data_IF_874774905685
#
_entry.id   IF_874774905685
#
_cell.length_a   1.000
_cell.length_b   1.000
_cell.length_c   1.000
_cell.angle_alpha   90.00
_cell.angle_beta   90.00
_cell.angle_gamma   90.00
#
_symmetry.space_group_name_H-M   'P 1'
#
loop_
_entity.id
_entity.type
_entity.pdbx_description
1 polymer ?
#
# COMPACT_ATOMS: atom_id res chain seq x y z
N UNK A 1 -13.81 -5.65 -11.38
CA UNK A 1 -14.31 -5.86 -9.67
C UNK A 1 -15.09 -5.03 -9.49
N UNK A 2 -15.86 -4.19 -9.19
CA UNK A 2 -16.17 -2.69 -8.74
C UNK A 2 -16.08 -3.11 -7.49
N UNK A 3 -15.06 -2.32 -6.55
CA UNK A 3 -14.56 -2.33 -4.79
C UNK A 3 -15.35 -1.64 -3.91
N UNK A 4 -15.96 -2.57 -3.30
CA UNK A 4 -17.15 -2.16 -2.56
C UNK A 4 -16.86 -1.89 -0.80
N UNK A 5 -17.50 -0.73 -0.43
CA UNK A 5 -17.06 -0.64 1.27
C UNK A 5 -17.16 -1.67 1.49
N UNK A 6 -16.85 -1.50 2.79
CA UNK A 6 -16.65 -2.53 3.96
C UNK A 6 -18.04 -2.87 4.58
N UNK A 7 -18.89 -2.11 4.62
CA UNK A 7 -19.95 -1.86 5.15
C UNK A 7 -20.95 -2.60 4.52
N UNK A 8 -20.96 -2.52 2.48
CA UNK A 8 -21.62 -3.19 2.09
C UNK A 8 -21.40 -4.45 1.66
N UNK A 9 -19.70 -4.58 1.78
CA UNK A 9 -19.28 -6.01 1.56
C UNK A 9 -19.88 -6.89 2.64
N UNK A 10 -19.40 -6.43 4.16
CA UNK A 10 -19.81 -7.04 5.59
C UNK A 10 -21.21 -7.65 5.39
N UNK A 11 -22.14 -6.55 4.74
CA UNK A 11 -23.95 -7.00 5.00
C UNK A 11 -24.25 -8.18 3.91
N UNK A 12 -23.63 -7.90 2.53
CA UNK A 12 -23.37 -8.96 1.51
C UNK A 12 -23.32 -10.15 1.86
N UNK A 13 -21.83 -10.61 2.37
CA UNK A 13 -21.28 -11.50 2.80
C UNK A 13 -21.56 -12.60 4.13
N UNK A 14 -22.24 -11.60 5.41
CA UNK A 14 -23.48 -11.80 5.88
C UNK A 14 -24.65 -12.50 5.63
N UNK A 15 -25.22 -12.09 4.64
CA UNK A 15 -26.43 -12.14 3.85
C UNK A 15 -26.55 -13.61 2.83
N UNK A 16 -25.66 -13.38 2.23
CA UNK A 16 -25.56 -15.08 1.44
C UNK A 16 -24.98 -16.19 2.28
N UNK A 17 -24.65 -15.87 3.73
CA UNK A 17 -24.72 -16.86 4.37
C UNK A 17 -25.53 -16.99 5.18
N UNK A 18 -26.51 -16.32 5.40
CA UNK A 18 -28.12 -16.43 5.96
C UNK A 18 -27.95 -16.04 7.58
N UNK A 19 -26.43 -15.10 7.96
CA UNK A 19 -26.61 -14.73 8.81
C UNK A 19 -27.24 -13.55 9.53
N UNK A 20 -28.13 -13.36 10.93
CA UNK A 20 -28.11 -12.24 10.88
C UNK A 20 -26.79 -11.73 11.98
N UNK A 21 -27.39 -10.49 12.26
CA UNK A 21 -25.77 -9.50 12.81
C UNK A 21 -25.87 -10.28 14.52
N UNK A 22 -26.77 -10.62 15.05
CA UNK A 22 -26.42 -11.54 16.15
C UNK A 22 -25.84 -12.34 15.90
N UNK A 23 -25.63 -13.56 15.46
CA UNK A 23 -25.38 -14.56 15.02
C UNK A 23 -23.71 -14.92 14.43
N UNK A 24 -23.62 -13.38 13.73
CA UNK A 24 -22.43 -13.45 13.26
C UNK A 24 -21.39 -12.87 13.80
N UNK A 25 -22.01 -11.94 14.79
CA UNK A 25 -21.41 -11.66 16.18
C UNK A 25 -20.86 -12.58 17.29
N UNK A 26 -21.85 -13.48 17.70
CA UNK A 26 -21.75 -14.67 18.18
C UNK A 26 -20.69 -15.62 17.66
N UNK A 27 -20.54 -16.10 16.48
CA UNK A 27 -19.60 -16.92 15.55
C UNK A 27 -17.94 -15.64 15.85
N UNK A 28 -18.06 -14.67 15.30
CA UNK A 28 -16.98 -13.64 15.51
C UNK A 28 -15.70 -13.67 17.04
N UNK A 29 -16.74 -14.13 17.71
CA UNK A 29 -16.33 -13.31 19.03
C UNK A 29 -16.17 -12.56 19.34
N UNK A 30 -16.89 -11.36 18.49
CA UNK A 30 -17.13 -9.60 19.12
C UNK A 30 -18.13 -9.70 20.00
N UNK A 31 -18.22 -8.15 19.92
CA UNK A 31 -18.98 -7.10 20.62
C UNK A 31 -20.84 -7.77 19.57
N UNK A 32 -22.18 -7.11 20.62
CA UNK A 32 -23.07 -7.65 19.87
C UNK A 32 -23.51 -6.33 18.99
N UNK A 33 -22.45 -4.93 19.32
CA UNK A 33 -23.03 -3.74 18.56
C UNK A 33 -22.01 -4.11 17.49
N UNK A 34 -20.93 -4.65 17.73
CA UNK A 34 -19.96 -4.71 16.69
C UNK A 34 -20.37 -4.33 15.25
N UNK A 35 -20.72 -5.83 15.12
CA UNK A 35 -21.19 -6.05 13.01
C UNK A 35 -22.23 -4.93 12.88
N UNK A 36 -23.10 -4.12 13.37
CA UNK A 36 -23.91 -3.42 13.40
C UNK A 36 -23.39 -2.41 13.21
N UNK A 37 -22.60 -1.69 13.70
CA UNK A 37 -21.63 -0.42 13.68
C UNK A 37 -20.70 -0.54 11.98
N UNK A 38 -19.89 -1.84 12.36
CA UNK A 38 -19.57 -1.77 10.69
C UNK A 38 -20.60 -1.93 10.07
N UNK A 39 -21.61 -2.47 10.25
CA UNK A 39 -22.40 -2.56 8.55
C UNK A 39 -23.56 -1.08 8.26
N UNK A 40 -23.25 0.02 9.38
CA UNK A 40 -24.37 1.37 9.34
C UNK A 40 -22.85 2.42 9.17
N UNK A 41 -21.53 1.63 8.85
CA UNK A 41 -20.00 2.91 9.36
C UNK A 41 -19.78 3.33 9.94
N UNK A 42 -20.44 3.06 10.93
CA UNK A 42 -19.60 3.68 12.46
C UNK A 42 -18.79 3.13 13.02
N UNK A 43 -18.47 2.26 12.70
CA UNK A 43 -17.19 1.40 13.26
C UNK A 43 -16.39 0.75 11.78
N UNK A 44 -15.14 1.43 11.80
CA UNK A 44 -13.69 0.87 11.39
C UNK A 44 -13.49 -0.40 11.56
N UNK A 45 -13.50 -1.45 11.30
CA UNK A 45 -12.55 -2.83 12.06
C UNK A 45 -11.74 -2.72 12.19
N UNK A 46 -10.89 -3.30 12.79
CA UNK A 46 -9.25 -3.28 12.67
C UNK A 46 -8.83 -4.75 12.33
N UNK A 47 -7.88 -5.11 11.80
CA UNK A 47 -7.21 -6.16 11.22
C UNK A 47 -7.76 -7.36 12.27
N UNK A 48 -7.54 -7.53 13.58
CA UNK A 48 -7.53 -8.49 14.33
C UNK A 48 -9.39 -8.74 14.36
N UNK A 49 -10.12 -8.08 14.01
CA UNK A 49 -11.52 -7.94 13.80
C UNK A 49 -11.73 -8.44 12.51
N UNK A 50 -11.50 -8.09 11.37
CA UNK A 50 -11.59 -8.67 10.11
C UNK A 50 -11.46 -10.00 9.63
N UNK A 51 -9.77 -10.49 10.72
CA UNK A 51 -9.41 -11.77 11.01
C UNK A 51 -10.49 -12.58 11.36
N UNK A 52 -11.06 -12.39 12.65
CA UNK A 52 -12.45 -13.27 13.08
C UNK A 52 -13.49 -13.23 12.35
N UNK A 53 -13.86 -11.91 11.70
CA UNK A 53 -15.13 -11.84 10.83
C UNK A 53 -14.85 -12.82 10.11
N UNK A 54 -13.62 -12.58 9.18
CA UNK A 54 -13.37 -13.58 7.78
C UNK A 54 -13.52 -15.73 8.42
N UNK A 55 -12.95 -15.47 9.48
CA UNK A 55 -13.25 -16.90 9.79
C UNK A 55 -14.68 -17.39 10.40
N UNK A 56 -15.28 -16.60 11.07
CA UNK A 56 -16.63 -16.93 11.16
C UNK A 56 -17.58 -16.76 9.78
N UNK A 57 -17.08 -16.34 9.03
CA UNK A 57 -17.99 -16.46 7.76
C UNK A 57 -17.17 -17.50 7.13
N UNK A 58 -15.94 -17.79 7.31
CA UNK A 58 -15.41 -19.14 6.30
C UNK A 58 -15.39 -18.35 4.76
N UNK A 59 -14.50 -17.40 4.91
CA UNK A 59 -14.34 -16.85 3.58
C UNK A 59 -13.30 -17.88 2.76
N UNK A 60 -13.62 -17.63 1.48
CA UNK A 60 -12.26 -18.04 0.85
C UNK A 60 -11.57 -17.11 0.10
N UNK A 61 -10.47 -17.40 -0.57
CA UNK A 61 -9.33 -16.60 -0.70
C UNK A 61 -9.66 -14.97 -1.37
N UNK A 62 -10.59 -15.68 -2.50
CA UNK A 62 -10.89 -14.04 -3.41
C UNK A 62 -12.30 -12.87 -2.53
N UNK A 63 -12.87 -13.72 -1.74
CA UNK A 63 -14.17 -13.04 -0.64
C UNK A 63 -12.44 -12.49 0.40
N UNK A 64 -11.85 -13.06 0.83
CA UNK A 64 -10.82 -12.57 2.21
C UNK A 64 -10.05 -11.39 1.27
N UNK A 65 -9.42 -11.65 0.07
CA UNK A 65 -8.55 -10.29 -0.32
C UNK A 65 -9.56 -9.25 -1.03
N UNK A 66 -10.70 -9.59 -1.32
CA UNK A 66 -11.66 -8.34 -0.47
C UNK A 66 -11.79 -7.63 0.15
N UNK A 67 -12.36 -8.00 1.18
CA UNK A 67 -12.84 -7.66 2.50
C UNK A 67 -11.18 -7.24 2.86
N UNK A 68 -10.46 -8.36 2.99
CA UNK A 68 -9.07 -7.13 3.15
C UNK A 68 -8.45 -5.86 2.73
N UNK A 69 -8.58 -6.25 1.48
CA UNK A 69 -8.15 -4.73 0.55
C UNK A 69 -9.41 -3.23 1.20
N UNK A 70 -10.24 -3.77 1.69
CA UNK A 70 -11.09 -2.60 2.87
C UNK A 70 -10.19 -1.36 3.34
N UNK A 71 -9.16 -2.62 4.43
CA UNK A 71 -7.90 -2.02 5.45
C UNK A 71 -7.48 -1.12 4.45
N UNK A 72 -7.13 -0.91 2.83
CA UNK A 72 -5.85 -0.32 2.33
C UNK A 72 -6.23 1.05 1.65
N UNK A 73 -5.27 1.77 1.03
CA UNK A 73 -5.89 3.04 0.02
C UNK A 73 -6.57 2.48 -0.37
N UNK A 74 -7.22 3.31 -1.61
CA UNK A 74 -8.19 2.60 -2.95
C UNK A 74 -7.51 1.84 -4.19
N UNK A 75 -6.32 2.98 -4.23
CA UNK A 75 -5.28 2.86 -5.51
C UNK A 75 -4.58 1.51 -4.94
N UNK A 76 -3.94 1.03 -3.46
CA UNK A 76 -3.31 -0.05 -2.93
C UNK A 76 -5.01 -1.40 -3.24
N UNK A 77 -5.62 -0.93 -2.83
CA UNK A 77 -6.48 -1.63 -3.17
C UNK A 77 -7.36 -2.43 -4.30
N UNK A 78 -7.43 -1.52 -5.36
CA UNK A 78 -7.65 -1.73 -6.83
C UNK A 78 -6.16 -2.66 -7.28
N UNK A 79 -4.67 -2.11 -6.70
CA UNK A 79 -4.08 -2.56 -7.50
C UNK A 79 -3.68 -4.11 -7.04
N UNK A 80 -4.00 -4.82 -5.51
CA UNK A 80 -4.22 -5.96 -4.72
C UNK A 80 -5.38 -6.65 -5.44
N UNK A 81 -6.53 -6.10 -5.71
CA UNK A 81 -7.95 -6.99 -6.40
C UNK A 81 -7.33 -7.55 -8.03
N UNK A 82 -6.83 -6.08 -9.01
CA UNK A 82 -6.48 -6.61 -10.37
C UNK A 82 -5.37 -7.48 -10.23
N UNK A 83 -4.25 -7.53 -9.33
CA UNK A 83 -2.92 -8.57 -9.35
C UNK A 83 -3.47 -9.86 -8.88
N UNK A 84 -4.16 -10.73 -9.62
CA UNK A 84 -4.57 -11.99 -8.84
C UNK A 84 -3.29 -12.82 -8.10
N UNK A 85 -1.96 -11.79 -7.50
CA UNK A 85 -1.11 -12.56 -6.64
C UNK A 85 -1.10 -12.32 -5.58
N UNK A 86 -2.43 -12.47 -4.70
CA UNK A 86 -1.91 -12.03 -2.95
C UNK A 86 -2.39 -12.84 -2.06
N UNK A 87 -1.88 -13.95 -2.76
CA UNK A 87 -1.59 -15.56 -1.58
C UNK A 87 -1.74 -14.90 -0.38
N UNK A 88 -3.16 -14.81 0.60
CA UNK A 88 -2.84 -14.33 2.54
C UNK A 88 -2.62 -15.83 2.77
N UNK A 89 -1.88 -15.78 3.43
CA UNK A 89 -1.43 -17.41 4.30
C UNK A 89 -2.41 -17.57 5.39
N UNK A 90 -3.44 -18.87 5.41
CA UNK A 90 -3.99 -19.22 6.34
C UNK A 90 -3.46 -19.54 7.40
N UNK A 91 -3.70 -19.50 8.71
CA UNK A 91 -3.07 -19.65 9.80
C UNK A 91 -3.83 -20.88 10.01
N UNK A 92 -4.37 -21.84 9.28
CA UNK A 92 -4.11 -23.02 10.04
C UNK A 92 -4.29 -24.20 8.45
N UNK A 93 -3.86 -25.03 8.82
CA UNK A 93 -2.77 -25.89 7.83
C UNK A 93 -2.07 -24.98 6.86
N UNK A 94 -0.90 -25.40 7.10
CA UNK A 94 0.72 -24.82 6.72
C UNK A 94 0.73 -26.09 5.86
N UNK A 95 0.52 -26.11 4.45
CA UNK A 95 1.48 -27.21 3.70
C UNK A 95 2.11 -26.10 2.75
N UNK A 96 3.43 -25.93 3.91
CA UNK A 96 4.91 -25.54 3.29
C UNK A 96 4.99 -25.83 1.98
N UNK A 97 4.77 -24.96 1.19
CA UNK A 97 5.19 -24.76 -0.74
C UNK A 97 6.59 -24.67 -0.39
N UNK A 98 7.00 -25.91 -1.37
CA UNK A 98 8.91 -25.51 -1.43
C UNK A 98 8.67 -24.41 -2.49
N UNK A 99 10.27 -23.54 -2.72
CA UNK A 99 10.05 -22.68 -3.31
C UNK A 99 10.63 -22.91 -4.85
N UNK A 100 11.39 -23.60 -4.40
CA UNK A 100 12.00 -23.71 -6.08
C UNK A 100 11.09 -24.92 -7.05
N UNK A 101 10.33 -26.10 -6.59
CA UNK A 101 9.07 -26.28 -7.44
C UNK A 101 8.42 -25.27 -7.91
N UNK A 102 7.63 -24.22 -7.14
CA UNK A 102 6.77 -23.48 -7.73
C UNK A 102 7.45 -22.49 -8.42
N UNK A 103 8.70 -21.90 -8.59
CA UNK A 103 8.89 -21.48 -9.42
C UNK A 103 9.29 -22.24 -10.52
N UNK A 104 9.90 -23.16 -10.55
CA UNK A 104 9.42 -24.01 -12.04
C UNK A 104 8.76 -24.67 -12.67
N UNK A 105 7.21 -24.82 -11.78
CA UNK A 105 5.99 -24.64 -12.30
C UNK A 105 5.68 -23.61 -13.27
N UNK A 106 6.14 -22.20 -12.42
CA UNK A 106 5.95 -21.01 -13.31
C UNK A 106 6.61 -20.35 -14.12
N UNK A 107 8.09 -20.93 -14.20
CA UNK A 107 8.62 -20.69 -15.54
C UNK A 107 8.32 -21.77 -16.93
N UNK A 108 7.70 -22.87 -16.58
CA UNK A 108 7.48 -24.09 -17.44
C UNK A 108 6.17 -23.41 -17.84
N UNK A 109 5.14 -22.39 -17.25
CA UNK A 109 3.95 -22.22 -17.66
C UNK A 109 3.86 -21.07 -18.60
N UNK A 110 5.05 -19.95 -18.05
CA UNK A 110 5.30 -18.67 -18.84
C UNK A 110 6.27 -18.74 -19.91
N UNK A 111 6.92 -19.33 -19.90
CA UNK A 111 7.61 -19.60 -21.47
C UNK A 111 6.77 -21.13 -22.37
N UNK A 112 5.75 -21.77 -21.95
CA UNK A 112 4.91 -22.39 -22.16
C UNK A 112 5.49 -23.77 -22.72
N UNK A 113 6.21 -24.07 -21.68
CA UNK A 113 7.03 -25.76 -21.64
C UNK A 113 6.45 -26.66 -21.43
N UNK A 114 6.37 -27.60 -21.99
CA UNK A 114 6.17 -28.78 -21.30
C UNK A 114 7.39 -29.83 -20.78
N UNK A 115 7.53 -30.73 -20.03
CA UNK A 115 8.12 -31.80 -19.20
C UNK A 115 9.13 -31.95 -20.33
N UNK A 116 8.85 -32.69 -21.58
CA UNK A 116 9.55 -33.39 -22.40
C UNK A 116 10.13 -32.09 -23.54
N UNK A 117 10.02 -31.49 -23.57
CA UNK A 117 10.84 -30.33 -23.70
C UNK A 117 12.04 -29.80 -22.99
N UNK A 118 11.91 -29.63 -21.50
CA UNK A 118 12.52 -28.81 -20.92
C UNK A 118 13.33 -30.58 -20.58
N UNK A 119 13.17 -31.28 -20.19
CA UNK A 119 14.15 -32.76 -20.39
C UNK A 119 15.21 -32.96 -21.28
N UNK A 120 14.53 -32.35 -22.49
CA UNK A 120 14.96 -32.69 -24.17
C UNK A 120 16.25 -31.62 -23.91
N UNK A 121 15.85 -30.47 -23.47
CA UNK A 121 16.52 -29.33 -23.34
C UNK A 121 18.32 -29.40 -22.74
N UNK A 122 17.89 -29.29 -20.82
CA UNK A 122 18.74 -29.50 -20.20
C UNK A 122 19.38 -30.96 -19.76
N UNK A 123 18.72 -31.53 -21.03
CA UNK A 123 19.86 -33.13 -20.76
C UNK A 123 19.22 -33.75 -19.66
N UNK A 124 18.53 -34.30 -19.21
CA UNK A 124 17.68 -34.57 -18.12
C UNK A 124 16.72 -35.52 -18.12
N UNK A 125 16.49 -36.60 -17.02
CA UNK A 125 15.03 -37.45 -17.00
C UNK A 125 14.40 -37.06 -16.57
N UNK A 126 12.59 -37.48 -17.37
CA UNK A 126 11.41 -36.90 -16.86
C UNK A 126 11.24 -37.27 -15.30
N UNK A 127 11.54 -38.15 -15.11
CA UNK A 127 11.36 -38.50 -13.66
C UNK A 127 12.42 -38.16 -12.67
N UNK A 128 13.51 -37.47 -13.22
CA UNK A 128 14.37 -36.62 -11.99
C UNK A 128 13.58 -35.05 -12.20
N UNK A 129 12.72 -34.58 -13.26
CA UNK A 129 12.66 -33.07 -13.48
C UNK A 129 10.78 -33.57 -12.57
N UNK A 130 10.16 -34.61 -13.13
CA UNK A 130 8.49 -34.41 -11.81
C UNK A 130 9.30 -34.40 -10.33
N UNK A 131 10.64 -35.01 -9.98
CA UNK A 131 10.59 -35.58 -8.37
C UNK A 131 11.14 -33.74 -8.18
N UNK A 132 11.90 -32.98 -9.11
CA UNK A 132 11.71 -31.70 -8.70
C UNK A 132 10.51 -30.77 -8.95
N UNK A 133 9.69 -31.18 -9.96
CA UNK A 133 8.43 -30.13 -9.81
C UNK A 133 7.55 -30.61 -9.00
N UNK A 134 7.72 -32.13 -8.09
CA UNK A 134 6.95 -32.22 -6.89
C UNK A 134 7.17 -32.04 -5.25
N UNK A 135 8.58 -31.77 -5.68
CA UNK A 135 9.94 -31.34 -4.44
C UNK A 135 9.90 -32.25 -3.66
N UNK A 136 9.87 -33.49 -4.45
CA UNK A 136 10.57 -34.58 -3.80
C UNK A 136 12.23 -34.56 -3.49
N UNK A 137 12.69 -34.34 -4.55
CA UNK A 137 13.86 -33.67 -4.68
C UNK A 137 14.32 -32.53 -4.92
N UNK A 138 15.41 -31.76 -4.33
CA UNK A 138 16.10 -30.96 -4.82
C UNK A 138 17.01 -30.93 -5.88
N UNK A 139 17.26 -29.74 -6.40
CA UNK A 139 18.33 -29.97 -7.64
C UNK A 139 19.39 -29.81 -7.48
N UNK A 140 20.33 -30.68 -7.85
CA UNK A 140 22.18 -30.23 -7.93
C UNK A 140 22.59 -29.51 -8.64
N UNK A 141 23.99 -28.75 -8.31
CA UNK A 141 24.81 -28.11 -9.10
C UNK A 141 24.97 -27.93 -10.49
N UNK A 142 24.92 -29.39 -10.72
CA UNK A 142 24.81 -29.67 -12.38
C UNK A 142 23.46 -29.18 -13.44
N UNK A 143 22.46 -29.72 -12.66
CA UNK A 143 21.02 -29.11 -13.36
C UNK A 143 21.19 -28.18 -13.28
N UNK A 144 21.41 -27.05 -11.85
CA UNK A 144 21.45 -25.67 -11.65
C UNK A 144 22.50 -25.14 -13.12
N UNK A 145 22.86 -25.12 -12.88
CA UNK A 145 24.16 -24.84 -14.11
C UNK A 145 23.81 -24.94 -15.61
N UNK A 146 23.57 -26.22 -15.72
CA UNK A 146 22.86 -26.34 -16.79
C UNK A 146 21.89 -25.43 -17.49
N UNK A 147 20.86 -25.37 -16.45
CA UNK A 147 19.19 -24.95 -16.69
C UNK A 147 19.69 -23.38 -16.77
N UNK A 148 20.77 -22.72 -15.90
CA UNK A 148 20.79 -21.43 -16.43
C UNK A 148 21.46 -20.99 -17.45
N UNK A 149 22.47 -21.63 -18.07
CA UNK A 149 23.21 -21.36 -19.03
C UNK A 149 22.10 -21.69 -20.42
N UNK A 150 20.90 -22.49 -20.17
CA UNK A 150 20.37 -23.16 -21.60
C UNK A 150 19.35 -22.42 -21.33
N UNK A 151 18.84 -21.54 -20.85
CA UNK A 151 17.67 -20.76 -20.42
C UNK A 151 18.20 -19.07 -20.46
N UNK A 152 19.55 -19.07 -20.69
CA UNK A 152 20.28 -17.27 -20.25
C UNK A 152 19.17 -16.63 -19.30
N UNK A 153 19.20 -17.31 -17.91
CA UNK A 153 18.49 -16.93 -17.17
C UNK A 153 19.79 -15.55 -16.34
N UNK A 154 18.94 -14.54 -15.98
CA UNK A 154 19.57 -12.99 -15.74
C UNK A 154 20.60 -13.89 -14.28
N UNK A 155 21.73 -12.73 -14.16
CA UNK A 155 22.76 -13.02 -12.52
C UNK A 155 21.56 -12.89 -11.66
N UNK A 156 20.56 -12.09 -11.35
CA UNK A 156 19.63 -11.50 -10.25
C UNK A 156 19.05 -13.07 -9.82
N UNK A 157 18.20 -13.77 -11.44
CA UNK A 157 17.18 -14.89 -11.00
C UNK A 157 18.29 -15.76 -11.02
N UNK A 158 19.18 -16.04 -10.83
CA UNK A 158 20.26 -17.29 -10.70
C UNK A 158 20.52 -17.12 -9.19
N UNK A 159 20.51 -16.19 -8.67
CA UNK A 159 20.64 -16.24 -6.87
C UNK A 159 19.90 -16.23 -6.34
N UNK A 160 18.64 -16.05 -6.93
CA UNK A 160 17.20 -16.52 -6.53
C UNK A 160 16.66 -17.74 -6.48
N UNK A 161 16.99 -18.05 -7.57
CA UNK A 161 17.00 -19.43 -7.84
C UNK A 161 17.84 -20.56 -6.79
N UNK A 162 19.18 -20.24 -6.50
CA UNK A 162 20.24 -20.27 -5.42
C UNK A 162 19.20 -20.64 -4.42
N UNK A 163 18.98 -19.16 -3.95
CA UNK A 163 18.41 -19.69 -2.29
C UNK A 163 17.07 -19.78 -2.56
N UNK A 164 16.39 -20.35 -3.34
CA UNK A 164 14.92 -21.26 -3.32
C UNK A 164 15.56 -22.70 -3.19
N UNK A 165 16.39 -22.98 -3.52
CA UNK A 165 17.00 -24.97 -3.50
C UNK A 165 17.63 -24.76 -1.96
N UNK A 166 18.28 -23.23 -1.39
CA UNK A 166 18.93 -23.60 0.06
C UNK A 166 18.03 -23.56 0.74
N UNK A 167 16.73 -22.87 0.44
CA UNK A 167 15.23 -22.83 1.13
C UNK A 167 14.82 -24.12 1.55
N UNK A 168 14.54 -24.75 0.40
CA UNK A 168 14.11 -26.21 0.20
C UNK A 168 14.85 -27.26 0.80
N UNK A 169 16.41 -26.82 0.80
CA UNK A 169 17.36 -28.12 1.53
C UNK A 169 17.45 -28.25 3.33
N UNK A 170 17.24 -26.78 3.29
CA UNK A 170 17.56 -26.26 5.21
C UNK A 170 15.73 -26.64 5.73
N UNK A 171 14.50 -27.20 4.89
CA UNK A 171 13.22 -27.19 5.50
C UNK A 171 13.48 -28.63 5.96
N UNK A 172 13.43 -28.72 7.25
CA UNK A 172 13.27 -29.84 8.32
C UNK A 172 11.73 -30.15 8.29
N UNK A 173 11.04 -31.48 8.47
CA UNK A 173 9.60 -31.45 8.81
C UNK A 173 9.41 -30.69 10.13
N UNK A 174 8.00 -29.87 9.92
CA UNK A 174 7.74 -29.29 11.45
C UNK A 174 7.39 -29.73 12.57
N UNK A 175 6.89 -31.30 12.29
CA UNK A 175 6.80 -32.21 13.38
C UNK A 175 7.70 -32.98 14.67
N UNK A 176 8.76 -32.17 14.13
CA UNK A 176 10.29 -32.55 15.28
C UNK A 176 11.25 -30.68 15.73
N UNK A 177 10.15 -29.93 15.26
CA UNK A 177 10.36 -28.26 15.81
C UNK A 177 9.66 -27.95 16.79
N UNK A 178 9.69 -28.37 18.07
CA UNK A 178 9.00 -27.65 18.79
C UNK A 178 10.10 -26.28 19.11
N UNK A 179 9.23 -24.95 19.30
CA UNK A 179 9.23 -23.88 19.43
C UNK A 179 10.91 -23.37 18.30
N UNK A 180 10.17 -22.66 17.67
CA UNK A 180 11.26 -21.71 16.39
C UNK A 180 10.40 -20.18 16.12
N UNK A 181 10.02 -19.06 17.15
CA UNK A 181 9.59 -18.09 16.44
C UNK A 181 9.96 -17.31 15.12
N UNK A 182 9.32 -17.81 14.27
CA UNK A 182 8.77 -16.87 12.74
C UNK A 182 8.68 -15.45 13.39
N UNK A 183 9.41 -14.64 14.36
CA UNK A 183 9.16 -13.49 13.73
C UNK A 183 9.79 -12.81 12.53
N UNK A 184 9.15 -12.09 12.08
CA UNK A 184 9.54 -11.16 11.14
C UNK A 184 9.49 -9.73 11.81
N UNK A 185 10.25 -9.28 13.01
CA UNK A 185 10.43 -8.38 13.32
C UNK A 185 11.11 -7.11 12.97
N UNK A 186 10.16 -6.63 11.66
CA UNK A 186 10.13 -5.45 11.67
C UNK A 186 10.88 -4.37 12.89
N UNK A 187 11.64 -3.57 13.00
CA UNK A 187 12.29 -2.82 13.71
C UNK A 187 11.61 -1.77 13.29
N UNK A 188 10.66 -1.14 14.31
CA UNK A 188 9.52 0.00 14.43
C UNK A 188 10.42 0.79 14.63
N UNK A 189 10.20 2.70 14.01
CA UNK A 189 10.55 3.29 15.19
C UNK A 189 9.77 4.59 15.37
N UNK A 190 9.95 5.26 16.11
CA UNK A 190 8.67 6.18 16.63
C UNK A 190 9.61 7.48 16.01
N UNK A 191 8.93 8.15 15.25
CA UNK A 191 8.56 9.46 14.45
C UNK A 191 7.96 10.59 15.40
N UNK A 192 9.10 12.11 15.54
CA UNK A 192 8.01 12.79 16.36
C UNK A 192 7.19 13.35 14.67
N UNK A 193 6.18 13.61 15.32
CA UNK A 193 5.54 14.74 14.60
C UNK A 193 5.41 15.96 14.83
N UNK A 194 5.20 16.98 13.81
CA UNK A 194 5.09 18.50 13.92
C UNK A 194 4.11 19.31 13.74
N UNK A 195 3.26 20.30 14.23
CA UNK A 195 2.33 20.85 13.75
C UNK A 195 2.81 21.64 12.31
N UNK A 196 3.51 22.33 12.22
CA UNK A 196 4.16 23.14 11.47
C UNK A 196 5.70 22.96 11.09
N UNK A 197 6.38 23.61 9.90
CA UNK A 197 7.41 23.88 10.04
C UNK A 197 7.87 25.26 9.90
N UNK A 198 9.15 25.98 10.84
CA UNK A 198 9.22 26.79 11.03
C UNK A 198 10.70 27.79 10.73
N UNK A 199 10.94 29.10 9.89
CA UNK A 199 12.19 29.76 9.91
C UNK A 199 13.46 29.22 10.81
N UNK A 200 14.36 28.36 10.44
CA UNK A 200 15.25 27.78 11.36
C UNK A 200 15.80 25.75 10.61
N UNK A 201 16.36 26.26 9.54
CA UNK A 201 16.31 24.97 8.92
C UNK A 201 15.21 23.26 9.30
N UNK A 202 13.99 23.89 9.48
CA UNK A 202 13.32 22.42 9.59
C UNK A 202 12.23 22.27 11.16
N UNK A 203 12.41 23.00 12.00
CA UNK A 203 12.04 22.74 13.23
C UNK A 203 12.26 23.92 14.29
N UNK A 204 11.71 24.32 14.67
CA UNK A 204 12.12 25.04 16.30
C UNK A 204 12.85 24.39 17.18
N UNK A 205 13.62 24.44 17.27
CA UNK A 205 14.30 23.68 18.53
C UNK A 205 13.66 23.23 19.95
N UNK A 206 12.30 24.79 20.16
CA UNK A 206 11.80 24.46 20.90
C UNK A 206 10.23 23.79 20.86
N UNK A 207 9.87 23.77 19.73
CA UNK A 207 8.62 22.92 19.30
C UNK A 207 8.28 21.67 19.43
N UNK A 208 7.98 21.40 20.94
CA UNK A 208 7.40 19.54 21.27
C UNK A 208 7.06 19.29 20.31
N UNK A 209 7.07 17.99 19.83
CA UNK A 209 6.20 17.40 18.90
C UNK A 209 4.89 17.19 19.41
N UNK A 210 4.27 17.15 18.81
CA UNK A 210 2.51 17.22 19.00
C UNK A 210 1.86 15.44 18.98
N UNK A 211 2.74 14.71 18.74
CA UNK A 211 2.59 13.31 18.66
C UNK A 211 3.84 12.37 18.00
N UNK A 212 3.97 11.02 18.38
CA UNK A 212 4.79 10.10 17.91
C UNK A 212 3.78 9.47 16.92
N UNK A 213 4.40 8.78 15.68
CA UNK A 213 3.72 7.75 14.87
C UNK A 213 5.05 6.30 14.96
N UNK A 214 4.51 5.30 15.04
CA UNK A 214 5.22 4.23 14.73
C UNK A 214 5.61 4.11 13.16
N UNK A 215 6.41 3.86 12.67
CA UNK A 215 6.84 3.37 11.13
C UNK A 215 7.27 2.14 10.96
N UNK A 216 7.85 1.07 10.11
CA UNK A 216 8.73 0.34 10.15
C UNK A 216 9.99 1.09 9.72
N UNK A 217 11.65 0.79 10.31
CA UNK A 217 12.72 1.73 10.41
C UNK A 217 13.14 2.06 9.00
N UNK A 218 13.41 3.04 8.91
CA UNK A 218 13.89 3.87 7.66
C UNK A 218 15.17 4.48 7.89
N UNK A 219 16.02 4.51 7.00
CA UNK A 219 17.35 4.81 7.68
C UNK A 219 17.30 6.50 7.15
N UNK A 220 18.11 7.46 7.71
CA UNK A 220 17.91 8.97 7.98
C UNK A 220 16.96 9.83 8.79
N UNK A 221 17.46 11.04 8.47
CA UNK A 221 17.02 12.29 9.42
C UNK A 221 15.63 12.05 8.99
N UNK A 222 14.48 11.62 9.87
CA UNK A 222 12.83 11.98 9.26
C UNK A 222 12.23 12.33 10.42
N UNK A 223 11.13 13.44 9.87
CA UNK A 223 10.04 13.66 10.98
C UNK A 223 8.67 13.75 10.13
N UNK A 224 7.58 13.71 11.19
CA UNK A 224 6.63 13.62 10.96
C UNK A 224 6.04 15.39 10.34
N UNK A 225 5.23 15.65 9.83
CA UNK A 225 4.43 16.74 9.53
C UNK A 225 2.94 16.66 9.58
N UNK A 226 2.03 17.23 10.29
CA UNK A 226 0.75 17.47 10.34
C UNK A 226 0.67 18.52 9.15
N UNK A 227 -0.16 18.04 8.63
CA UNK A 227 -1.00 19.14 6.94
C UNK A 227 -2.10 19.82 7.86
N UNK A 228 -1.58 20.92 7.47
CA UNK A 228 -2.66 22.02 7.10
C UNK A 228 -3.25 22.93 5.96
N UNK A 229 -4.49 22.47 5.54
CA UNK A 229 -4.87 23.31 4.65
C UNK A 229 -5.32 22.30 3.29
N UNK A 230 -5.65 23.00 2.21
CA UNK A 230 -6.28 22.03 1.32
C UNK A 230 -5.67 22.23 -0.03
N UNK A 231 -3.95 22.79 -0.33
CA UNK A 231 -3.41 22.64 -1.04
C UNK A 231 -3.07 21.79 -1.93
N UNK A 232 -2.95 20.96 -1.39
CA UNK A 232 -2.66 19.47 -1.83
C UNK A 232 -3.49 18.24 -2.00
N UNK A 233 -4.94 18.18 -1.65
CA UNK A 233 -6.00 17.78 -2.37
C UNK A 233 -6.11 17.11 -3.28
N UNK A 234 -6.53 15.68 -2.92
CA UNK A 234 -6.02 15.23 -4.41
C UNK A 234 -5.45 13.92 -4.18
N UNK A 235 -4.11 14.47 -3.03
CA UNK A 235 -3.14 13.57 -3.07
C UNK A 235 -3.03 13.56 -1.70
N UNK A 236 -3.11 15.09 -0.97
CA UNK A 236 -2.96 14.95 0.60
C UNK A 236 -3.93 16.05 1.13
N UNK A 237 -4.59 15.43 2.34
CA UNK A 237 -5.66 15.98 2.83
C UNK A 237 -5.24 16.85 4.09
N UNK A 238 -6.32 17.97 4.45
CA UNK A 238 -6.03 18.23 5.68
C UNK A 238 -5.90 17.25 6.90
N UNK A 239 -4.84 17.62 7.71
CA UNK A 239 -4.56 16.90 9.19
C UNK A 239 -4.04 15.15 8.72
N UNK A 240 -3.60 15.24 7.38
CA UNK A 240 -2.87 14.17 6.96
C UNK A 240 -1.34 14.44 7.59
N UNK A 241 -0.48 12.84 7.97
CA UNK A 241 0.57 13.41 8.23
C UNK A 241 1.91 13.07 7.36
N UNK A 242 2.28 13.65 6.24
CA UNK A 242 3.11 13.27 5.62
C UNK A 242 4.72 13.04 6.69
N UNK A 243 5.55 12.03 6.14
CA UNK A 243 6.68 11.49 6.69
C UNK A 243 8.15 12.23 5.66
N UNK A 244 8.95 13.60 6.13
CA UNK A 244 9.58 14.08 5.04
C UNK A 244 10.81 12.89 5.83
N UNK A 245 11.67 12.78 4.64
CA UNK A 245 12.99 12.35 4.85
C UNK A 245 14.06 13.65 4.32
N UNK A 246 15.03 13.80 5.53
CA UNK A 246 15.74 15.38 4.99
C UNK A 246 16.82 15.28 4.00
N UNK A 247 17.61 14.00 4.32
CA UNK A 247 19.12 13.66 3.34
C UNK A 247 18.48 13.34 2.34
N UNK A 248 17.61 13.31 1.60
CA UNK A 248 16.49 13.11 -0.11
C UNK A 248 16.95 14.43 -0.67
N UNK A 249 17.39 14.34 -1.65
CA UNK A 249 17.02 15.18 -2.63
C UNK A 249 15.31 15.28 -3.45
N UNK A 250 14.82 16.41 -3.57
CA UNK A 250 13.78 16.60 -4.25
C UNK A 250 13.79 16.63 -5.80
N UNK A 251 13.14 15.82 -6.15
CA UNK A 251 13.20 15.75 -7.54
C UNK A 251 12.47 16.36 -8.24
N UNK A 252 12.26 16.67 -9.48
CA UNK A 252 11.28 17.30 -10.55
C UNK A 252 9.94 16.02 -10.26
N UNK A 253 8.60 16.31 -9.52
CA UNK A 253 7.30 15.54 -9.73
C UNK A 253 7.33 15.12 -8.42
N UNK A 254 8.15 15.38 -7.50
CA UNK A 254 8.49 14.96 -6.30
C UNK A 254 7.44 16.33 -5.32
N UNK A 255 6.77 15.51 -4.03
CA UNK A 255 6.41 16.35 -2.94
C UNK A 255 7.26 16.55 -2.22
N UNK A 256 7.22 17.59 -1.90
CA UNK A 256 8.46 18.35 -0.85
C UNK A 256 7.88 18.54 -0.12
N UNK A 257 8.75 19.27 1.11
CA UNK A 257 8.41 20.38 2.10
C UNK A 257 9.18 21.31 2.11
N UNK A 258 8.79 22.62 1.66
CA UNK A 258 9.34 23.96 1.53
C UNK A 258 8.61 25.03 2.73
N UNK A 259 10.18 25.90 2.69
CA UNK A 259 10.20 27.04 3.28
C UNK A 259 9.90 27.98 2.60
N UNK A 260 8.90 28.72 2.54
CA UNK A 260 8.71 30.41 1.89
C UNK A 260 9.11 31.46 2.51
N UNK A 261 10.44 32.01 1.92
CA UNK A 261 10.82 33.51 2.86
C UNK A 261 11.74 32.76 4.65
N UNK A 262 12.88 33.15 4.42
CA UNK A 262 14.12 32.75 5.20
C UNK A 262 13.74 33.13 6.71
N UNK A 263 13.04 34.28 6.81
CA UNK A 263 13.24 34.33 8.10
C UNK A 263 12.28 34.50 8.78
N UNK A 264 10.79 34.37 8.54
CA UNK A 264 9.39 34.53 8.90
C UNK A 264 8.66 32.74 8.12
N UNK A 265 9.11 32.10 7.72
CA UNK A 265 7.99 31.39 6.42
C UNK A 265 7.40 30.14 7.48
N UNK A 266 6.14 30.38 6.94
CA UNK A 266 5.22 28.94 7.20
C UNK A 266 6.05 27.97 6.17
N UNK A 267 6.34 26.50 6.98
CA UNK A 267 6.24 25.39 5.85
C UNK A 267 5.12 25.31 5.16
N UNK A 268 5.39 25.15 3.73
CA UNK A 268 4.41 24.11 2.77
C UNK A 268 4.74 23.02 2.22
N UNK A 269 3.90 22.21 2.02
CA UNK A 269 3.72 21.13 1.27
C UNK A 269 3.46 21.39 -0.02
N UNK A 270 4.45 21.28 -1.27
CA UNK A 270 4.20 21.38 -2.59
C UNK A 270 4.70 20.57 -3.38
N UNK A 271 4.69 19.91 -4.42
CA UNK A 271 5.03 19.28 -5.70
C UNK A 271 6.04 20.28 -6.57
N UNK A 272 7.51 19.82 -6.54
CA UNK A 272 8.10 20.72 -7.48
C UNK A 272 8.21 20.16 -8.90
N UNK A 273 7.82 20.96 -9.54
CA UNK A 273 7.55 20.54 -10.77
C UNK A 273 8.52 22.18 -12.20
N UNK A 274 8.23 22.12 -12.85
CA UNK A 274 9.48 22.96 -14.17
C UNK A 274 8.42 23.28 -15.10
N UNK A 275 7.96 24.81 -15.07
CA UNK A 275 6.96 25.21 -16.37
C UNK A 275 8.29 26.55 -17.27
N UNK A 276 8.35 26.41 -17.86
CA UNK A 276 8.88 27.66 -19.25
C UNK A 276 10.22 27.31 -18.47
N UNK A 277 10.96 26.42 -18.42
CA UNK A 277 12.48 26.42 -17.74
C UNK A 277 12.87 26.94 -16.60
N UNK A 278 11.61 27.62 -15.70
CA UNK A 278 11.79 28.05 -14.18
C UNK A 278 11.26 26.69 -13.55
N UNK A 279 11.77 26.18 -12.53
CA UNK A 279 11.00 26.01 -10.82
C UNK A 279 9.88 26.86 -10.31
N UNK A 280 8.64 25.73 -10.26
CA UNK A 280 7.86 26.07 -9.58
C UNK A 280 7.09 25.37 -8.41
N UNK A 281 6.84 25.37 -7.09
CA UNK A 281 6.36 24.84 -6.31
C UNK A 281 4.66 24.70 -6.84
N UNK A 282 4.09 23.33 -7.41
CA UNK A 282 2.56 23.18 -7.41
C UNK A 282 1.69 22.79 -6.56
N UNK A 283 0.66 22.61 -6.55
CA UNK A 283 -0.61 22.87 -5.32
C UNK A 283 -1.22 21.41 -6.49
N UNK A 284 -1.32 20.11 -5.50
CA UNK A 284 -2.07 19.04 -6.65
C UNK A 284 -3.63 19.56 -6.42
N UNK A 285 -4.34 20.53 -5.56
CA UNK A 285 -5.27 21.53 -5.62
C UNK A 285 -5.40 22.52 -6.73
N UNK A 286 -6.00 22.30 -7.95
CA UNK A 286 -5.92 23.42 -9.23
C UNK A 286 -6.43 24.47 -8.74
N UNK A 287 -7.04 25.09 -7.16
CA UNK A 287 -7.63 26.17 -7.23
C UNK A 287 -6.53 27.66 -6.40
N UNK A 288 -5.31 26.35 -6.36
CA UNK A 288 -4.14 27.20 -5.91
C UNK A 288 -3.07 27.30 -6.87
N UNK A 289 -2.77 28.44 -7.29
CA UNK A 289 -2.00 28.90 -8.30
C UNK A 289 -0.27 28.53 -8.00
N UNK A 290 0.66 28.33 -8.93
CA UNK A 290 2.18 27.89 -9.12
C UNK A 290 2.98 29.07 -8.07
N UNK A 291 3.93 28.41 -7.46
CA UNK A 291 4.73 29.54 -7.07
C UNK A 291 5.35 29.57 -7.22
N UNK A 292 6.33 30.65 -8.23
CA UNK A 292 7.66 30.41 -8.74
C UNK A 292 8.84 30.24 -8.29
N UNK A 293 10.03 29.47 -7.91
CA UNK A 293 11.02 29.69 -7.18
C UNK A 293 12.11 30.70 -7.70
N UNK A 294 11.99 31.62 -6.87
CA UNK A 294 13.43 32.62 -6.50
C UNK A 294 14.18 32.23 -5.73
N UNK A 295 15.41 31.73 -6.78
CA UNK A 295 16.42 30.62 -5.97
C UNK A 295 16.96 30.90 -4.31
N UNK A 296 16.75 32.60 -4.28
CA UNK A 296 16.70 32.95 -2.80
C UNK A 296 15.99 32.75 -1.98
N UNK A 297 14.43 32.49 -2.24
CA UNK A 297 13.54 32.42 -1.47
C UNK A 297 12.63 31.27 -0.49
N UNK A 298 13.49 30.10 -0.85
CA UNK A 298 12.71 28.85 -1.08
C UNK A 298 13.88 28.23 -0.28
N UNK A 299 13.37 27.08 0.64
CA UNK A 299 14.15 26.27 1.62
C UNK A 299 13.69 24.87 0.91
N UNK A 300 14.34 24.30 1.15
CA UNK A 300 13.85 22.65 0.79
C UNK A 300 14.48 21.91 2.48
N UNK A 301 13.32 21.64 2.82
CA UNK A 301 13.14 21.04 3.89
C UNK A 301 13.32 19.10 4.07
N UNK A 302 13.22 18.96 3.11
CA UNK A 302 13.30 17.25 2.73
C UNK A 302 11.53 16.81 1.77
N UNK A 303 11.96 15.46 1.29
CA UNK A 303 11.13 14.64 0.83
C UNK A 303 10.46 14.52 1.38
N UNK A 304 9.24 14.13 1.06
CA UNK A 304 7.89 13.25 1.51
C UNK A 304 7.94 12.05 0.87
N UNK A 305 8.05 11.41 1.73
CA UNK A 305 8.57 9.47 1.32
C UNK A 305 6.89 8.68 1.80
N UNK A 306 6.22 8.84 2.88
CA UNK A 306 4.86 8.93 2.86
C UNK A 306 3.84 9.49 3.66
N UNK A 307 2.63 9.17 3.30
CA UNK A 307 1.66 9.63 3.99
C UNK A 307 0.67 8.55 5.07
N UNK A 308 0.28 9.29 5.93
CA UNK A 308 -0.44 8.78 7.13
C UNK A 308 -1.82 9.30 7.20
N UNK A 309 -2.94 9.05 6.89
CA UNK A 309 -4.91 9.49 6.86
C UNK A 309 -4.83 9.86 8.42
N UNK A 310 -5.38 11.22 8.53
CA UNK A 310 -5.84 11.44 9.33
C UNK A 310 -7.80 10.50 9.30
N UNK A 311 -7.78 10.16 10.74
CA UNK A 311 -9.35 9.39 10.51
C UNK A 311 -10.28 10.30 10.52
N UNK A 312 -10.44 11.66 10.69
CA UNK A 312 -11.08 12.40 10.92
C UNK A 312 -11.71 12.89 9.31
N UNK A 313 -11.63 12.55 8.11
CA UNK A 313 -12.07 12.94 7.36
C UNK A 313 -13.32 12.38 7.14
N UNK A 314 -14.69 12.84 7.48
CA UNK A 314 -15.61 13.17 7.29
C UNK A 314 -16.19 12.97 5.87
N UNK A 315 -16.74 12.10 4.89
CA UNK A 315 -17.52 12.54 3.58
C UNK A 315 -17.62 13.67 2.89
N UNK A 316 -16.87 13.97 2.06
CA UNK A 316 -16.94 14.66 1.34
C UNK A 316 -18.36 14.88 0.35
N UNK A 317 -18.86 16.17 0.81
CA UNK A 317 -20.01 15.83 0.01
C UNK A 317 -20.15 15.69 -1.39
N UNK A 318 -21.40 14.82 -1.80
CA UNK A 318 -21.23 14.10 -2.89
C UNK A 318 -21.97 14.88 -4.18
N UNK A 319 -22.40 16.23 -3.82
CA UNK A 319 -22.54 17.31 -5.14
C UNK A 319 -21.02 17.62 -5.07
N UNK A 320 -19.95 18.40 -4.38
CA UNK A 320 -18.82 18.49 -4.93
C UNK A 320 -17.81 17.35 -5.42
N UNK A 321 -18.37 16.15 -5.18
CA UNK A 321 -17.89 15.22 -5.96
C UNK A 321 -17.96 15.01 -7.31
N UNK A 322 -19.83 15.17 -7.49
CA UNK A 322 -20.15 14.79 -8.94
C UNK A 322 -19.77 16.44 -9.75
N UNK A 323 -19.82 17.47 -8.95
CA UNK A 323 -19.45 18.85 -9.32
C UNK A 323 -17.86 18.94 -10.16
N UNK A 324 -17.03 18.55 -9.42
CA UNK A 324 -15.56 18.14 -9.84
C UNK A 324 -15.60 16.99 -10.73
N UNK A 325 -16.31 16.12 -10.76
CA UNK A 325 -16.51 14.76 -11.55
C UNK A 325 -16.94 15.44 -13.64
N UNK A 326 -17.54 16.48 -13.29
CA UNK A 326 -17.77 17.44 -15.19
C UNK A 326 -16.81 17.97 -15.20
N UNK A 327 -16.98 18.11 -17.27
CA UNK A 327 -15.79 18.72 -17.62
C UNK A 327 -16.23 20.71 -17.11
N UNK A 328 -14.42 21.11 -17.77
CA UNK A 328 -14.50 22.43 -17.31
C UNK A 328 -15.80 23.43 -17.61
N UNK A 329 -16.18 23.31 -18.60
CA UNK A 329 -16.87 24.11 -19.36
C UNK A 329 -18.90 24.14 -18.69
N UNK A 330 -18.59 22.70 -18.35
CA UNK A 330 -20.22 22.46 -17.60
C UNK A 330 -19.61 22.81 -16.18
N UNK A 331 -18.93 22.52 -15.24
CA UNK A 331 -18.65 23.31 -13.84
C UNK A 331 -19.05 24.62 -14.40
N UNK A 332 -18.13 25.40 -15.33
CA UNK A 332 -18.65 26.77 -15.72
C UNK A 332 -19.93 27.11 -15.81
N UNK A 333 -20.96 26.50 -16.48
CA UNK A 333 -22.30 26.87 -16.99
C UNK A 333 -22.83 26.62 -15.46
N UNK A 334 -22.42 25.71 -14.66
CA UNK A 334 -23.09 25.21 -13.36
C UNK A 334 -23.29 26.59 -12.38
N UNK A 335 -22.32 26.91 -12.69
CA UNK A 335 -21.33 28.25 -11.93
C UNK A 335 -22.56 29.43 -12.21
N UNK A 336 -22.85 29.37 -13.30
CA UNK A 336 -23.29 30.93 -14.14
C UNK A 336 -24.92 30.53 -13.80
N UNK A 337 -25.20 29.43 -13.70
CA UNK A 337 -26.72 29.40 -13.71
C UNK A 337 -27.21 29.47 -11.97
N UNK A 338 -26.31 29.26 -10.77
CA UNK A 338 -26.54 29.37 -10.05
C UNK A 338 -26.05 30.78 -9.57
N UNK A 339 -25.50 31.46 -10.24
CA UNK A 339 -25.43 32.76 -9.97
C UNK A 339 -26.60 33.45 -10.32
N UNK A 340 -27.59 33.30 -11.78
CA UNK A 340 -28.46 33.51 -11.96
C UNK A 340 -29.54 33.13 -11.40
N UNK A 341 -29.87 32.13 -10.63
CA UNK A 341 -31.11 31.72 -9.66
C UNK A 341 -30.84 32.68 -8.27
N UNK A 342 -29.42 32.97 -7.85
CA UNK A 342 -29.41 34.21 -7.00
C UNK A 342 -29.82 35.52 -7.07
N UNK A 343 -29.66 35.97 -8.24
CA UNK A 343 -29.88 37.24 -9.14
C UNK A 343 -31.81 37.65 -9.44
N UNK A 344 -32.51 35.96 -8.97
CA UNK A 344 -33.34 36.20 -9.41
C UNK A 344 -34.48 36.25 -8.23
N UNK A 345 -33.96 36.41 -7.14
CA UNK A 345 -34.75 37.06 -6.23
C UNK A 345 -34.76 37.86 -5.50
#
# INVERSE_FOLDING_TARGET
MSLMEIRILLKKLRESRNLTIKELSEKAKVGNGTIGDIESGRNTPRKTTLEKLAKALNLNSDERVELFATLVPLDVSKKIISSKNYKYVEENSIKFEKKFPTYLKNFMSENNYDITFLCKKIKTSEILLNNYLSGIETPNNDFIDSFIKTFKISRIEAEHIKAYIDYDNNFKDPSTISNIDFELSYELIEVPVYSSVSAGYGYSPESLPIKYVSIPKIDGDIIGIRVSGDSMEKTIYDGDIVIVKKDVEVNIGDIGVFLLNKEFGDGVVKRLAKKNGVFVLESDNPYYKPIEIKSSEVITCGKVIKIIRSSTNKQKDPFVELFNSLSADKQQDLLNYAEFLKNKK
#
